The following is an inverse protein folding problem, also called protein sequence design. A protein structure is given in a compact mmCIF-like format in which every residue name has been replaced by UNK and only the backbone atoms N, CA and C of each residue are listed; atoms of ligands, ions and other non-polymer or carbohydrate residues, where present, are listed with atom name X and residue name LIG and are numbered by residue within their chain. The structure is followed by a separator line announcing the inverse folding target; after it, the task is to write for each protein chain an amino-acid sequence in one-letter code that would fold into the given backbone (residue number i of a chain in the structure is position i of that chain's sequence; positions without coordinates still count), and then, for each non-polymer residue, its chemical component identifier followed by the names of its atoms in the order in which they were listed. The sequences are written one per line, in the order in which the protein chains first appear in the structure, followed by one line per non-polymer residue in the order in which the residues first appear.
data_IF_643641703231
#
_entry.id   IF_643641703231
#
_cell.length_a   1.000
_cell.length_b   1.000
_cell.length_c   1.000
_cell.angle_alpha   90.00
_cell.angle_beta   90.00
_cell.angle_gamma   90.00
#
_symmetry.space_group_name_H-M   'P 1'
#
loop_
_entity.id
_entity.type
_entity.pdbx_description
1 polymer ?
#
# COMPACT_ATOMS: atom_id res chain seq x y z
N UNK A 1 42.07 -48.81 28.85
CA UNK A 1 42.61 -48.57 27.86
C UNK A 1 42.73 -47.40 26.90
N UNK A 2 43.56 -46.44 26.77
CA UNK A 2 43.56 -44.99 25.83
C UNK A 2 44.06 -45.14 24.46
N UNK A 3 43.12 -45.24 23.77
CA UNK A 3 43.18 -44.66 22.45
C UNK A 3 43.68 -43.01 21.88
N UNK A 4 44.79 -43.10 21.94
CA UNK A 4 45.14 -41.63 21.49
C UNK A 4 44.77 -41.37 19.42
N UNK A 5 44.03 -40.51 19.29
CA UNK A 5 44.07 -40.71 17.61
C UNK A 5 44.70 -39.11 17.34
N UNK A 6 45.65 -39.66 16.63
CA UNK A 6 46.63 -38.54 15.63
C UNK A 6 45.62 -37.54 14.75
N UNK A 7 46.13 -36.22 14.98
CA UNK A 7 45.42 -35.30 13.73
C UNK A 7 46.71 -34.97 12.92
N UNK A 8 46.54 -35.55 11.52
CA UNK A 8 47.60 -35.26 10.30
C UNK A 8 47.06 -33.97 10.02
N UNK A 9 47.92 -32.69 10.16
CA UNK A 9 47.47 -31.49 9.31
C UNK A 9 48.46 -31.39 7.92
N UNK A 10 47.47 -31.32 6.81
CA UNK A 10 47.98 -31.42 5.57
C UNK A 10 48.15 -29.84 5.21
N UNK A 11 49.55 -29.86 5.18
CA UNK A 11 49.36 -27.90 4.67
C UNK A 11 49.50 -27.80 3.20
N UNK A 12 48.54 -27.97 2.17
CA UNK A 12 48.29 -27.25 0.93
C UNK A 12 49.12 -25.62 0.75
N UNK A 13 50.32 -26.11 0.06
CA UNK A 13 50.84 -24.11 -0.60
C UNK A 13 50.48 -24.26 -1.79
N UNK A 14 49.25 -22.90 -1.89
CA UNK A 14 49.09 -22.81 -2.99
C UNK A 14 50.28 -21.02 -3.91
N UNK A 15 50.55 -22.21 -5.08
CA UNK A 15 51.35 -21.04 -5.63
C UNK A 15 50.31 -20.23 -6.47
N UNK A 16 50.99 -18.77 -6.25
CA UNK A 16 49.57 -17.44 -6.72
C UNK A 16 50.30 -17.56 -8.41
N UNK A 17 49.73 -18.24 -9.33
CA UNK A 17 50.69 -17.35 -10.40
C UNK A 17 49.44 -15.97 -10.98
N UNK A 18 49.89 -15.20 -10.78
CA UNK A 18 49.04 -13.61 -11.50
C UNK A 18 49.02 -13.47 -12.66
N UNK A 19 48.09 -14.29 -13.45
CA UNK A 19 47.25 -14.09 -14.42
C UNK A 19 46.44 -12.42 -14.55
N UNK A 20 46.54 -11.73 -15.43
CA UNK A 20 46.35 -10.18 -15.47
C UNK A 20 44.60 -10.65 -15.79
N UNK A 21 43.77 -10.70 -14.55
CA UNK A 21 41.98 -10.25 -15.38
C UNK A 21 41.69 -9.44 -15.46
N UNK A 22 41.15 -8.84 -17.25
CA UNK A 22 40.44 -7.74 -18.00
C UNK A 22 39.42 -7.45 -16.96
N UNK A 23 39.32 -6.22 -16.75
CA UNK A 23 38.08 -5.60 -15.65
C UNK A 23 36.80 -5.90 -16.57
N UNK A 24 36.29 -6.95 -16.40
CA UNK A 24 34.77 -6.41 -16.68
C UNK A 24 34.02 -5.70 -15.98
N UNK A 25 33.75 -4.35 -16.18
CA UNK A 25 32.96 -3.12 -16.04
C UNK A 25 31.70 -3.77 -15.74
N UNK A 26 30.76 -4.38 -14.20
CA UNK A 26 29.43 -4.16 -14.31
C UNK A 26 28.68 -3.19 -14.62
N UNK A 27 27.54 -2.98 -15.47
CA UNK A 27 26.89 -2.04 -15.48
C UNK A 27 26.89 -0.88 -13.82
N UNK A 28 27.01 0.02 -13.41
CA UNK A 28 26.57 0.48 -12.44
C UNK A 28 24.92 1.31 -13.28
N UNK A 29 23.98 0.52 -12.72
CA UNK A 29 22.69 1.15 -12.68
C UNK A 29 22.17 2.61 -11.75
N UNK A 30 23.12 3.72 -12.72
CA UNK A 30 22.79 4.79 -12.05
C UNK A 30 21.35 5.11 -11.56
N UNK A 31 20.69 4.81 -10.50
CA UNK A 31 19.57 5.60 -9.58
C UNK A 31 19.94 6.63 -10.24
N UNK A 32 18.80 7.20 -11.20
CA UNK A 32 18.27 8.49 -11.23
C UNK A 32 18.19 9.31 -9.88
N UNK A 33 18.93 10.29 -9.83
CA UNK A 33 19.15 11.06 -8.25
C UNK A 33 18.08 12.03 -8.74
N UNK A 34 16.49 11.87 -8.56
CA UNK A 34 15.61 12.92 -9.08
C UNK A 34 16.28 14.63 -8.40
N UNK A 35 16.73 15.32 -9.57
CA UNK A 35 17.10 16.86 -8.70
C UNK A 35 15.71 17.42 -8.10
N UNK A 36 16.35 17.83 -6.83
CA UNK A 36 15.41 18.01 -5.94
C UNK A 36 15.70 20.12 -6.68
N UNK A 37 14.21 20.04 -7.13
CA UNK A 37 13.95 21.34 -7.96
C UNK A 37 13.86 22.05 -6.53
N UNK A 38 15.12 22.70 -6.63
CA UNK A 38 15.81 24.18 -6.00
C UNK A 38 14.54 25.15 -5.78
N UNK A 39 13.33 25.50 -5.12
CA UNK A 39 12.90 26.78 -5.28
C UNK A 39 11.38 26.84 -5.91
N UNK A 40 10.95 25.80 -5.92
CA UNK A 40 9.15 25.41 -6.35
C UNK A 40 8.63 25.25 -5.06
N UNK A 41 7.45 25.33 -5.05
CA UNK A 41 6.15 25.04 -3.75
C UNK A 41 6.29 23.49 -3.77
N UNK A 42 6.81 22.45 -3.08
CA UNK A 42 6.50 20.93 -3.51
C UNK A 42 5.70 20.17 -3.29
N UNK A 43 4.65 21.43 -2.74
CA UNK A 43 3.05 20.38 -2.62
C UNK A 43 2.13 21.59 -3.27
N UNK A 44 2.28 21.93 -5.01
CA UNK A 44 1.47 22.92 -5.72
C UNK A 44 -0.13 22.47 -5.60
N UNK A 45 -0.32 21.33 -5.43
CA UNK A 45 -1.97 20.88 -5.18
C UNK A 45 -2.57 21.43 -4.33
N UNK A 46 -1.88 21.40 -3.23
CA UNK A 46 -2.40 21.70 -2.17
C UNK A 46 -2.30 23.30 -1.69
N UNK A 47 -3.83 23.87 -1.06
CA UNK A 47 -3.82 25.75 -0.58
C UNK A 47 -2.79 25.83 0.50
N UNK A 48 -2.35 27.00 0.42
CA UNK A 48 -1.65 27.54 1.66
C UNK A 48 -2.42 27.85 3.01
N UNK A 49 -2.88 26.57 3.35
CA UNK A 49 -3.16 26.20 4.62
C UNK A 49 -2.38 26.03 5.83
N UNK A 50 -2.47 26.05 7.12
CA UNK A 50 -1.61 25.74 8.42
C UNK A 50 -1.37 24.38 8.15
N UNK A 51 -2.00 23.60 7.72
CA UNK A 51 -1.98 22.24 7.63
C UNK A 51 -0.34 21.99 6.31
N UNK A 52 -0.48 22.61 5.08
CA UNK A 52 0.48 22.24 4.52
C UNK A 52 2.10 22.71 4.84
N UNK A 53 2.03 24.30 5.52
CA UNK A 53 2.97 24.43 6.66
C UNK A 53 3.77 23.43 7.69
N UNK A 54 2.60 22.83 8.21
CA UNK A 54 2.98 21.68 9.28
C UNK A 54 3.39 20.42 9.09
N UNK A 55 2.73 20.09 7.17
CA UNK A 55 3.94 19.04 7.08
C UNK A 55 5.23 19.45 6.54
N UNK A 56 5.50 20.38 5.93
CA UNK A 56 6.68 21.40 5.35
C UNK A 56 7.37 20.99 5.87
N UNK A 57 7.12 21.87 7.61
CA UNK A 57 8.09 22.46 8.86
C UNK A 57 8.59 21.00 9.73
N UNK A 58 7.36 19.92 9.60
CA UNK A 58 7.82 18.57 10.48
C UNK A 58 8.62 17.89 9.36
N UNK A 59 8.35 17.57 8.01
CA UNK A 59 10.01 17.35 6.68
C UNK A 59 11.10 17.90 7.53
N UNK A 60 10.91 19.14 7.24
CA UNK A 60 12.44 20.19 7.33
C UNK A 60 13.04 19.85 8.92
N UNK A 61 11.94 19.65 9.75
CA UNK A 61 12.64 19.64 11.04
C UNK A 61 13.47 18.38 11.28
N UNK A 62 12.48 17.21 10.93
CA UNK A 62 13.15 15.86 11.39
C UNK A 62 14.46 15.33 10.08
N UNK A 63 14.23 16.30 9.01
CA UNK A 63 15.66 15.98 7.98
C UNK A 63 16.69 16.48 8.80
N UNK A 64 16.56 17.52 9.12
CA UNK A 64 17.62 18.84 9.47
C UNK A 64 18.58 18.26 10.30
N UNK A 65 19.66 18.08 9.73
CA UNK A 65 20.99 17.28 10.73
C UNK A 65 21.28 18.16 11.75
N UNK A 66 21.86 18.09 13.07
CA UNK A 66 21.83 18.51 14.30
C UNK A 66 20.73 19.05 14.78
N UNK A 67 19.60 19.26 14.16
CA UNK A 67 18.15 19.44 14.76
C UNK A 67 17.99 18.19 16.29
N UNK A 68 17.10 18.80 17.31
CA UNK A 68 16.81 18.06 18.12
C UNK A 68 15.88 16.88 17.82
N UNK A 69 15.19 17.28 17.10
CA UNK A 69 13.92 16.18 16.34
C UNK A 69 15.19 15.63 15.28
N UNK A 70 15.69 15.65 14.88
CA UNK A 70 16.31 14.70 13.75
C UNK A 70 16.28 12.90 13.90
N UNK A 71 15.92 12.90 12.33
CA UNK A 71 15.55 11.04 12.21
C UNK A 71 16.14 10.58 11.62
N UNK A 72 17.14 9.76 11.84
CA UNK A 72 18.20 9.01 11.08
C UNK A 72 17.66 8.46 9.59
N UNK A 73 18.00 9.01 7.85
CA UNK A 73 17.38 7.98 6.92
C UNK A 73 16.67 6.95 7.34
N UNK A 74 17.40 6.08 7.61
CA UNK A 74 17.06 4.46 7.89
C UNK A 74 15.81 4.58 9.03
N UNK A 75 15.10 5.15 9.35
CA UNK A 75 14.31 5.12 10.44
C UNK A 75 13.22 6.22 10.16
N UNK A 76 13.26 6.65 8.83
CA UNK A 76 12.01 7.80 8.18
C UNK A 76 10.92 6.79 7.60
N UNK A 77 10.31 5.83 8.54
CA UNK A 77 9.07 5.18 7.43
C UNK A 77 7.68 5.96 7.81
N UNK A 78 7.46 6.07 6.04
CA UNK A 78 6.06 6.74 6.31
C UNK A 78 4.97 5.59 5.67
N UNK A 79 4.20 5.95 6.07
CA UNK A 79 2.69 4.15 5.65
C UNK A 79 1.31 5.59 5.35
N UNK A 80 0.89 4.83 4.52
CA UNK A 80 -0.41 5.30 3.79
C UNK A 80 -1.04 4.04 3.71
N UNK A 81 -2.64 4.19 4.09
CA UNK A 81 -3.61 3.81 3.71
C UNK A 81 -3.92 3.64 1.91
N UNK A 82 -4.88 3.10 1.52
CA UNK A 82 -4.78 3.43 0.11
C UNK A 82 -6.22 3.72 -0.55
N UNK A 83 -7.40 2.93 -0.07
CA UNK A 83 -8.29 3.14 -0.85
C UNK A 83 -9.11 4.57 0.74
N UNK A 84 -9.54 5.60 -0.31
CA UNK A 84 -10.01 6.68 0.28
C UNK A 84 -8.44 7.79 0.09
N UNK A 85 -7.36 7.38 0.59
CA UNK A 85 -5.62 7.88 0.97
C UNK A 85 -5.52 8.50 -0.27
N UNK A 86 -5.05 7.19 -1.19
CA UNK A 86 -4.43 7.47 -2.14
C UNK A 86 -5.01 7.86 -3.37
N UNK A 87 -6.08 7.11 -3.80
CA UNK A 87 -7.29 6.93 -4.61
C UNK A 87 -8.91 7.35 -4.03
N UNK A 88 -9.65 7.70 -4.94
CA UNK A 88 -10.97 6.97 -4.69
C UNK A 88 -11.32 6.22 -4.19
N UNK A 89 -12.22 6.16 -2.73
CA UNK A 89 -12.68 4.92 -2.48
C UNK A 89 -14.21 3.65 -3.22
N UNK A 90 -14.89 5.13 -3.15
CA UNK A 90 -16.13 4.85 -3.46
C UNK A 90 -16.98 5.09 -4.86
N UNK A 91 -16.77 3.81 -6.08
CA UNK A 91 -16.74 2.42 -4.98
C UNK A 91 -16.28 2.21 -5.37
N UNK A 92 -15.49 0.92 -4.14
CA UNK A 92 -14.28 0.33 -3.97
C UNK A 92 -13.86 -0.55 -5.33
N UNK A 93 -12.30 -0.17 -6.07
CA UNK A 93 -11.69 -0.91 -7.05
C UNK A 93 -11.51 -2.37 -6.85
N UNK A 94 -11.41 -2.93 -5.36
CA UNK A 94 -10.96 -3.56 -4.94
C UNK A 94 -12.49 -5.14 -5.27
N UNK A 95 -13.51 -3.92 -4.97
CA UNK A 95 -15.08 -5.06 -4.87
C UNK A 95 -15.09 -4.94 -6.69
N UNK A 96 -14.75 -3.80 -7.45
CA UNK A 96 -14.92 -4.01 -8.73
C UNK A 96 -13.57 -4.86 -9.49
N UNK A 97 -13.03 -5.29 -9.56
CA UNK A 97 -11.99 -6.29 -9.59
C UNK A 97 -12.58 -7.72 -9.44
N UNK A 98 -12.65 -8.00 -8.20
CA UNK A 98 -13.71 -9.11 -7.64
C UNK A 98 -14.78 -9.08 -8.80
N UNK A 99 -15.60 -8.51 -9.02
CA UNK A 99 -16.85 -8.89 -9.93
C UNK A 99 -16.21 -9.16 -11.22
N UNK A 100 -15.49 -7.95 -11.92
CA UNK A 100 -14.78 -8.39 -12.96
C UNK A 100 -14.32 -10.10 -13.02
N UNK A 101 -13.51 -10.65 -12.24
CA UNK A 101 -13.11 -11.52 -11.73
C UNK A 101 -14.39 -13.00 -11.74
N UNK A 102 -14.92 -12.83 -11.04
CA UNK A 102 -16.48 -13.52 -11.54
C UNK A 102 -17.25 -13.80 -12.65
N UNK A 103 -17.21 -12.43 -13.69
CA UNK A 103 -17.65 -12.43 -14.44
C UNK A 103 -17.00 -13.72 -15.63
N UNK A 104 -15.33 -13.19 -15.73
CA UNK A 104 -14.38 -14.14 -16.52
C UNK A 104 -14.85 -15.39 -16.01
N UNK A 105 -15.17 -15.53 -14.69
CA UNK A 105 -14.90 -16.93 -14.17
C UNK A 105 -15.92 -17.92 -14.53
N UNK A 106 -17.20 -16.93 -14.97
CA UNK A 106 -18.46 -17.76 -15.00
C UNK A 106 -18.62 -17.43 -16.51
N UNK A 107 -17.84 -16.56 -17.12
CA UNK A 107 -17.94 -17.42 -18.82
C UNK A 107 -17.25 -18.73 -19.40
N UNK A 108 -16.16 -18.82 -18.74
CA UNK A 108 -15.23 -20.05 -18.65
C UNK A 108 -16.30 -21.03 -18.06
N UNK A 109 -16.94 -21.21 -17.12
CA UNK A 109 -17.91 -21.95 -16.33
C UNK A 109 -18.94 -21.44 -15.63
N UNK A 110 -20.30 -21.79 -16.61
CA UNK A 110 -21.83 -21.25 -16.47
C UNK A 110 -22.34 -21.78 -15.00
N UNK A 111 -21.97 -23.13 -14.46
CA UNK A 111 -21.75 -23.82 -13.40
C UNK A 111 -21.84 -22.97 -12.25
N UNK A 112 -20.89 -22.03 -11.99
CA UNK A 112 -20.78 -20.75 -11.03
C UNK A 112 -21.73 -20.68 -10.99
N UNK A 113 -22.26 -19.68 -11.59
CA UNK A 113 -24.15 -18.56 -11.11
C UNK A 113 -24.43 -19.42 -10.74
N UNK A 114 -24.44 -20.33 -10.60
CA UNK A 114 -25.63 -20.94 -9.25
C UNK A 114 -24.73 -21.55 -8.08
N UNK A 115 -23.82 -20.95 -7.74
CA UNK A 115 -23.24 -21.32 -6.53
C UNK A 115 -22.69 -20.17 -6.17
N UNK A 116 -22.93 -19.90 -4.05
CA UNK A 116 -22.59 -18.49 -3.60
C UNK A 116 -21.24 -18.69 -3.86
N UNK A 117 -20.16 -17.20 -4.13
CA UNK A 117 -20.81 -16.21 -4.06
C UNK A 117 -20.88 -15.57 -5.14
N UNK A 118 -20.80 -16.81 -6.17
CA UNK A 118 -20.84 -16.15 -7.95
C UNK A 118 -22.47 -15.87 -8.27
N UNK A 119 -23.20 -16.26 -7.65
CA UNK A 119 -24.93 -16.28 -7.81
C UNK A 119 -24.71 -14.92 -6.79
N UNK A 120 -24.70 -14.30 -6.07
CA UNK A 120 -24.75 -12.89 -5.31
C UNK A 120 -24.50 -11.94 -6.47
N UNK A 121 -22.95 -12.25 -7.12
CA UNK A 121 -22.50 -11.26 -8.12
C UNK A 121 -23.60 -11.09 -9.11
N UNK A 122 -23.90 -12.12 -9.47
CA UNK A 122 -24.67 -12.40 -10.61
C UNK A 122 -25.63 -11.81 -11.24
N UNK A 123 -26.55 -11.91 -9.59
CA UNK A 123 -27.97 -11.35 -9.73
C UNK A 123 -27.97 -10.31 -9.02
N UNK A 124 -26.80 -9.66 -8.44
CA UNK A 124 -26.93 -7.98 -7.79
C UNK A 124 -27.37 -8.55 -6.60
N UNK A 125 -27.57 -9.37 -5.91
CA UNK A 125 -28.33 -9.46 -4.74
C UNK A 125 -27.12 -8.63 -3.42
N UNK A 126 -27.38 -7.38 -3.68
CA UNK A 126 -27.07 -6.79 -1.91
C UNK A 126 -27.51 -7.37 -0.67
N UNK A 127 -28.33 -7.77 -0.74
CA UNK A 127 -28.53 -8.46 0.55
C UNK A 127 -27.67 -9.44 1.18
N UNK A 128 -27.35 -10.56 0.08
CA UNK A 128 -26.44 -11.39 0.69
C UNK A 128 -24.81 -10.68 1.11
N UNK A 129 -25.14 -9.73 0.50
CA UNK A 129 -23.17 -9.08 1.03
C UNK A 129 -23.71 -7.90 2.58
N UNK A 130 -25.16 -7.67 2.74
CA UNK A 130 -25.11 -6.56 3.85
C UNK A 130 -25.47 -8.03 4.85
N UNK A 131 -25.89 -8.77 4.79
CA UNK A 131 -26.37 -9.86 5.69
C UNK A 131 -24.89 -10.51 5.99
N UNK A 132 -24.25 -11.00 5.03
CA UNK A 132 -22.65 -11.85 5.30
C UNK A 132 -21.50 -10.64 5.73
N UNK A 133 -21.61 -9.15 5.89
CA UNK A 133 -20.60 -8.21 5.80
C UNK A 133 -19.40 -8.79 5.26
N UNK A 134 -18.42 -8.28 6.19
CA UNK A 134 -17.28 -8.86 5.85
C UNK A 134 -16.88 -10.45 5.54
N UNK A 135 -17.42 -11.31 6.21
CA UNK A 135 -17.25 -12.56 5.83
C UNK A 135 -17.76 -12.84 4.50
N UNK A 136 -18.77 -12.15 4.21
CA UNK A 136 -19.40 -12.67 2.50
C UNK A 136 -18.37 -11.87 1.49
N UNK A 137 -17.54 -11.27 1.93
CA UNK A 137 -16.53 -10.24 1.13
C UNK A 137 -15.24 -11.43 0.66
N UNK A 138 -14.96 -11.58 2.12
CA UNK A 138 -13.41 -12.50 2.37
C UNK A 138 -13.77 -14.12 1.11
N UNK A 139 -15.08 -14.49 1.80
CA UNK A 139 -15.40 -15.13 0.52
C UNK A 139 -15.60 -15.23 -1.03
N UNK A 140 -16.15 -14.12 -1.29
CA UNK A 140 -15.57 -13.47 -2.84
C UNK A 140 -14.61 -13.62 -3.48
N UNK A 141 -13.73 -12.85 -2.18
CA UNK A 141 -12.09 -12.59 -2.63
C UNK A 141 -11.55 -13.88 -2.50
N UNK A 142 -11.72 -14.77 -2.14
CA UNK A 142 -11.48 -15.94 -1.35
C UNK A 142 -11.29 -17.04 -2.61
N UNK A 143 -12.83 -16.77 -2.99
CA UNK A 143 -13.64 -17.50 -4.51
C UNK A 143 -12.40 -17.03 -5.93
N UNK A 144 -12.32 -15.72 -5.87
CA UNK A 144 -12.09 -15.05 -7.09
C UNK A 144 -10.66 -14.66 -7.14
N UNK A 145 -9.66 -14.81 -6.40
CA UNK A 145 -8.20 -14.34 -6.05
C UNK A 145 -7.27 -15.51 -5.31
N UNK A 146 -7.78 -16.83 -5.72
CA UNK A 146 -7.22 -18.20 -4.92
C UNK A 146 -7.06 -19.28 -5.93
N UNK A 147 -6.37 -20.23 -5.86
CA UNK A 147 -6.41 -21.57 -6.57
C UNK A 147 -5.27 -20.94 -8.26
N UNK A 148 -4.50 -20.20 -8.09
CA UNK A 148 -3.77 -19.38 -8.86
C UNK A 148 -2.76 -19.29 -9.04
N UNK A 149 -1.65 -19.20 -9.54
CA UNK A 149 -0.08 -18.63 -9.14
C UNK A 149 0.14 -16.95 -9.17
N UNK A 150 0.65 -16.29 -8.55
CA UNK A 150 0.92 -15.20 -8.29
C UNK A 150 1.27 -14.35 -9.98
N UNK A 151 1.66 -14.67 -10.88
CA UNK A 151 1.55 -14.50 -12.37
C UNK A 151 0.68 -14.44 -13.00
N UNK A 152 -0.17 -15.74 -12.76
CA UNK A 152 -2.00 -15.94 -13.50
C UNK A 152 -2.51 -14.33 -12.99
N UNK A 153 -2.71 -14.41 -11.28
CA UNK A 153 -3.05 -13.21 -10.82
C UNK A 153 -3.04 -11.66 -11.43
N UNK A 154 -1.37 -11.48 -11.06
CA UNK A 154 -0.88 -10.21 -11.85
C UNK A 154 -1.28 -9.99 -13.40
N UNK A 155 -1.46 -10.97 -14.30
CA UNK A 155 -2.00 -11.16 -15.21
C UNK A 155 -3.55 -10.76 -15.38
N UNK A 156 -3.98 -11.06 -14.56
CA UNK A 156 -5.53 -10.77 -14.71
C UNK A 156 -5.78 -9.08 -14.41
N UNK A 157 -5.05 -8.88 -12.99
CA UNK A 157 -4.77 -7.53 -12.46
C UNK A 157 -4.65 -6.30 -13.61
N UNK A 158 -3.54 -6.56 -14.43
CA UNK A 158 -3.24 -6.36 -15.35
C UNK A 158 -4.01 -5.44 -16.58
N UNK A 159 -4.87 -6.81 -16.89
CA UNK A 159 -6.00 -6.46 -17.76
C UNK A 159 -7.19 -6.21 -17.44
N UNK A 160 -7.62 -5.75 -15.79
CA UNK A 160 -8.48 -5.42 -15.48
C UNK A 160 -7.96 -3.96 -15.12
N UNK A 161 -7.27 -3.47 -14.72
CA UNK A 161 -6.48 -2.04 -15.30
C UNK A 161 -6.20 -1.71 -16.92
N UNK A 162 -5.61 -2.26 -17.06
CA UNK A 162 -6.01 -2.15 -18.36
C UNK A 162 -7.30 -1.44 -19.29
N UNK A 163 -8.48 -2.47 -18.71
CA UNK A 163 -9.37 -1.72 -19.80
C UNK A 163 -10.46 -1.61 -18.36
N UNK A 164 -10.36 -1.04 -17.34
CA UNK A 164 -11.36 -0.67 -16.50
C UNK A 164 -11.66 0.80 -16.19
N UNK A 165 -12.98 1.14 -16.20
CA UNK A 165 -13.47 2.63 -16.23
C UNK A 165 -13.60 2.65 -14.56
N UNK A 166 -13.48 3.96 -14.00
CA UNK A 166 -14.04 3.92 -12.66
C UNK A 166 -15.47 4.56 -12.81
N UNK A 167 -16.74 3.91 -12.29
CA UNK A 167 -17.92 4.06 -12.06
C UNK A 167 -18.23 5.68 -12.01
N UNK A 168 -19.17 6.23 -12.28
CA UNK A 168 -19.41 7.58 -12.17
C UNK A 168 -19.12 8.60 -12.51
N UNK A 169 -17.09 7.98 -12.92
CA UNK A 169 -16.22 9.15 -13.74
C UNK A 169 -15.82 8.71 -14.57
N UNK A 170 -16.04 7.36 -15.51
CA UNK A 170 -15.78 6.91 -16.57
C UNK A 170 -14.63 7.41 -17.31
N UNK A 171 -13.71 7.47 -15.95
CA UNK A 171 -12.01 7.23 -16.21
C UNK A 171 -11.34 6.01 -15.95
N UNK A 172 -10.16 5.75 -16.60
CA UNK A 172 -9.26 4.94 -15.98
C UNK A 172 -9.20 5.03 -14.76
N UNK A 173 -8.78 3.76 -13.91
CA UNK A 173 -8.77 3.81 -12.67
C UNK A 173 -7.15 4.79 -12.42
N UNK A 174 -6.44 4.41 -13.02
CA UNK A 174 -5.49 5.60 -12.77
C UNK A 174 -5.75 6.92 -12.32
N UNK A 175 -6.87 7.34 -13.08
CA UNK A 175 -6.76 8.78 -13.04
C UNK A 175 -8.09 9.01 -11.33
N UNK A 176 -8.00 8.23 -11.12
CA UNK A 176 -8.53 8.58 -9.57
C UNK A 176 -7.84 8.40 -8.24
N UNK A 177 -6.21 8.51 -8.48
CA UNK A 177 -5.31 8.98 -7.83
C UNK A 177 -5.73 10.65 -7.25
N UNK A 178 -5.29 10.98 -5.68
CA UNK A 178 -5.82 11.89 -5.44
C UNK A 178 -3.75 12.78 -5.47
N UNK A 179 -4.03 13.39 -6.36
CA UNK A 179 -3.00 14.63 -6.92
C UNK A 179 -1.91 15.16 -5.81
N UNK A 180 -2.74 16.05 -4.81
CA UNK A 180 -1.96 15.70 -3.23
C UNK A 180 -1.57 14.92 -2.75
N UNK A 181 -1.70 13.76 -2.84
CA UNK A 181 -1.20 12.22 -2.24
C UNK A 181 -0.06 11.89 -3.14
N UNK A 182 -0.04 12.14 -4.15
CA UNK A 182 1.27 11.93 -5.33
C UNK A 182 2.17 13.07 -4.86
N UNK A 183 2.16 14.23 -5.01
CA UNK A 183 2.86 15.36 -4.11
C UNK A 183 3.47 15.01 -3.11
N UNK A 184 2.77 14.59 -1.92
CA UNK A 184 3.01 14.28 -0.77
C UNK A 184 4.37 12.83 -0.08
N UNK A 185 3.73 12.11 -1.57
CA UNK A 185 4.65 11.04 -1.20
C UNK A 185 5.65 11.25 -2.23
N UNK A 186 5.98 11.74 -3.40
CA UNK A 186 7.16 12.19 -3.46
C UNK A 186 8.17 13.76 -2.87
N UNK A 187 7.41 14.24 -2.24
CA UNK A 187 8.01 15.70 -1.71
C UNK A 187 8.48 14.15 0.24
N UNK A 188 8.29 13.60 0.29
CA UNK A 188 8.76 12.70 1.44
C UNK A 188 9.84 11.67 1.31
N UNK A 189 9.84 10.74 -0.11
CA UNK A 189 10.66 10.20 -0.78
C UNK A 189 12.11 11.50 -1.06
N UNK A 190 11.89 12.59 -1.63
CA UNK A 190 12.70 13.72 -1.95
C UNK A 190 13.62 13.72 -0.65
N UNK A 191 12.94 13.86 0.75
CA UNK A 191 13.56 13.89 1.51
C UNK A 191 13.71 12.68 2.68
N UNK A 192 14.11 11.42 1.89
CA UNK A 192 15.07 10.09 2.24
C UNK A 192 13.75 9.60 3.11
N UNK A 193 12.51 9.95 3.16
CA UNK A 193 11.35 8.33 3.59
C UNK A 193 11.19 7.62 3.12
N UNK A 194 11.36 6.08 3.39
CA UNK A 194 10.48 5.46 3.01
C UNK A 194 8.98 5.17 2.85
N UNK A 195 8.02 5.28 1.57
CA UNK A 195 6.88 5.02 1.82
C UNK A 195 5.82 3.89 1.33
N UNK A 196 5.43 3.43 2.36
CA UNK A 196 4.63 2.07 2.30
C UNK A 196 3.22 2.31 2.18
N UNK A 197 2.47 1.28 1.02
CA UNK A 197 1.42 1.43 1.30
C UNK A 197 0.75 0.16 2.46
N UNK A 198 0.21 0.45 3.47
CA UNK A 198 -0.97 -0.34 4.43
C UNK A 198 -2.04 -0.42 4.07
N UNK A 199 -2.81 -1.49 4.00
CA UNK A 199 -3.91 -1.44 3.22
C UNK A 199 -5.10 -2.77 3.14
N UNK A 200 -6.14 -2.53 3.70
CA UNK A 200 -7.52 -3.73 4.05
C UNK A 200 -7.29 -4.15 2.74
N UNK A 201 -7.12 -4.13 1.54
CA UNK A 201 -7.06 -4.66 0.09
C UNK A 201 -6.23 -5.95 0.29
N UNK A 202 -6.84 -6.26 -0.62
CA UNK A 202 -5.68 -7.22 -0.89
C UNK A 202 -3.82 -7.10 -1.64
N UNK A 203 -3.67 -7.51 -0.75
CA UNK A 203 -1.85 -6.90 -1.10
C UNK A 203 -1.58 -7.02 -2.82
N UNK A 204 -1.86 -8.15 -3.30
CA UNK A 204 -1.03 -8.43 -4.59
C UNK A 204 -2.21 -8.04 -5.77
N UNK A 205 -2.93 -7.05 -5.59
CA UNK A 205 -3.84 -6.32 -6.57
C UNK A 205 -3.62 -4.79 -6.54
N UNK A 206 -2.72 -4.21 -5.25
CA UNK A 206 -2.41 -3.31 -5.19
C UNK A 206 -0.82 -3.44 -5.23
N UNK A 207 -0.15 -4.69 -5.21
CA UNK A 207 1.17 -4.53 -5.74
C UNK A 207 1.57 -4.49 -6.86
N UNK A 208 0.28 -4.63 -7.82
CA UNK A 208 -0.01 -4.82 -9.21
C UNK A 208 0.14 -3.29 -9.57
N UNK A 209 0.04 -2.60 -9.09
CA UNK A 209 -0.54 -0.69 -9.53
C UNK A 209 0.89 0.03 -8.95
N UNK A 210 0.91 -0.47 -7.65
CA UNK A 210 1.77 0.28 -6.49
C UNK A 210 3.28 1.43 -7.56
N UNK A 211 3.69 0.75 -8.36
CA UNK A 211 5.01 1.26 -8.68
C UNK A 211 4.42 2.03 -10.22
N UNK A 212 3.36 1.54 -10.88
CA UNK A 212 3.03 2.83 -11.97
C UNK A 212 2.04 3.98 -11.32
N UNK A 213 1.17 3.64 -10.48
CA UNK A 213 0.37 4.44 -10.07
C UNK A 213 0.83 5.55 -8.95
N UNK A 214 2.19 5.34 -7.55
CA UNK A 214 2.39 5.82 -6.87
C UNK A 214 3.75 5.71 -6.54
N UNK A 215 4.72 5.44 -7.68
CA UNK A 215 6.46 4.90 -7.48
C UNK A 215 6.53 4.37 -5.97
N UNK A 216 5.57 3.25 -5.35
CA UNK A 216 6.10 2.62 -4.39
C UNK A 216 6.64 1.23 -4.66
N UNK A 217 7.38 0.66 -4.57
CA UNK A 217 8.15 -1.32 -5.20
C UNK A 217 7.18 -1.55 -4.72
N UNK A 218 6.89 -2.62 -5.24
CA UNK A 218 5.93 -4.17 -4.80
C UNK A 218 6.35 -4.26 -3.55
N UNK A 219 7.62 -4.24 -3.02
CA UNK A 219 8.26 -4.51 -1.56
C UNK A 219 7.49 -4.07 -0.30
N UNK A 220 7.17 -2.79 -0.59
CA UNK A 220 6.77 -1.64 0.09
C UNK A 220 5.22 -1.85 -0.04
N UNK A 221 4.49 -2.85 -0.19
CA UNK A 221 3.56 -2.84 -0.29
C UNK A 221 2.93 -3.77 1.27
N UNK A 222 1.89 -3.45 2.21
CA UNK A 222 1.81 -4.61 3.41
C UNK A 222 0.20 -4.35 3.25
N UNK A 223 -0.53 -5.47 3.35
CA UNK A 223 -2.10 -5.79 2.88
C UNK A 223 -2.63 -6.87 3.19
N UNK A 224 -3.89 -7.22 2.81
CA UNK A 224 -4.95 -8.57 3.20
C UNK A 224 -4.00 -9.43 2.34
N UNK A 225 -3.73 -10.54 3.13
CA UNK A 225 -2.87 -11.57 2.69
C UNK A 225 -3.22 -12.99 2.54
N UNK A 226 -3.19 -13.77 1.68
CA UNK A 226 -4.04 -15.27 1.70
C UNK A 226 -2.91 -16.21 1.91
N UNK A 227 -3.09 -17.53 2.59
CA UNK A 227 -1.54 -18.29 2.65
C UNK A 227 -0.95 -18.58 1.20
N UNK A 228 0.17 -18.68 1.11
CA UNK A 228 0.90 -18.94 -0.09
C UNK A 228 1.49 -20.46 0.26
N UNK A 229 1.60 -21.44 -0.99
CA UNK A 229 2.39 -22.68 -1.07
C UNK A 229 3.16 -22.20 -2.09
N UNK A 230 4.80 -22.77 -2.14
CA UNK A 230 4.95 -23.70 -3.13
C UNK A 230 4.71 -24.69 -3.40
N UNK A 231 4.68 -25.17 -4.81
CA UNK A 231 4.45 -26.02 -5.38
C UNK A 231 5.94 -26.39 -6.36
N UNK A 232 6.37 -27.47 -6.05
CA UNK A 232 7.73 -27.67 -6.61
C UNK A 232 7.53 -28.65 -7.67
N UNK A 233 6.83 -28.72 -8.07
CA UNK A 233 6.62 -29.63 -9.65
C UNK A 233 6.68 -28.54 -10.54
N UNK A 234 6.19 -27.38 -10.28
CA UNK A 234 5.83 -26.11 -11.14
C UNK A 234 7.16 -24.71 -10.89
N UNK A 235 7.66 -24.82 -9.85
CA UNK A 235 8.26 -23.69 -9.17
C UNK A 235 7.75 -22.31 -9.02
N UNK A 236 6.51 -22.76 -8.57
CA UNK A 236 5.78 -21.63 -8.58
C UNK A 236 4.93 -21.15 -7.17
N UNK A 237 4.59 -19.91 -7.05
CA UNK A 237 3.88 -20.07 -5.52
C UNK A 237 2.30 -19.93 -5.96
N UNK A 238 1.40 -20.51 -5.13
CA UNK A 238 -0.13 -20.49 -5.05
C UNK A 238 -0.77 -19.97 -4.30
N UNK A 239 -1.71 -19.50 -4.45
CA UNK A 239 -2.29 -19.24 -2.97
C UNK A 239 -3.67 -19.75 -2.91
N UNK A 240 -3.49 -20.22 -1.38
CA UNK A 240 -4.04 -21.11 -0.85
C UNK A 240 -5.64 -20.01 -0.41
N UNK A 241 -6.77 -20.76 -0.24
CA UNK A 241 -8.25 -19.74 -0.28
C UNK A 241 -8.62 -19.76 1.18
N UNK A 242 -7.04 -19.50 2.12
CA UNK A 242 -7.12 -19.35 3.60
C UNK A 242 -6.95 -17.97 3.63
N UNK A 243 -7.24 -17.21 5.02
CA UNK A 243 -6.27 -15.95 5.24
C UNK A 243 -5.37 -16.04 6.00
N UNK A 244 -4.03 -15.58 5.65
CA UNK A 244 -3.32 -15.42 6.45
C UNK A 244 -2.99 -13.82 7.31
N UNK A 245 -3.04 -12.94 6.78
CA UNK A 245 -3.46 -11.58 7.55
C UNK A 245 -4.87 -10.89 7.05
N UNK A 246 -5.63 -10.17 8.19
CA UNK A 246 -6.61 -9.46 7.91
C UNK A 246 -5.68 -8.13 7.59
N UNK A 247 -5.18 -7.22 6.85
CA UNK A 247 -4.23 -5.87 7.29
C UNK A 247 -5.37 -4.38 7.24
N UNK A 248 -6.29 -4.74 8.37
CA UNK A 248 -7.74 -3.62 8.28
C UNK A 248 -7.49 -3.98 9.94
N UNK A 249 -8.14 -2.26 10.71
CA UNK A 249 -8.08 -2.01 11.59
C UNK A 249 -6.57 -2.16 12.28
N UNK A 250 -7.28 -3.07 13.35
CA UNK A 250 -5.89 -3.64 14.60
C UNK A 250 -4.88 -4.83 13.87
N UNK A 251 -5.04 -5.19 12.32
CA UNK A 251 -4.41 -5.86 11.41
C UNK A 251 -3.56 -5.11 11.12
N UNK A 252 -3.19 -3.86 10.54
CA UNK A 252 -2.45 -2.66 10.57
C UNK A 252 -0.90 -3.14 10.86
N UNK A 253 -1.15 -2.68 12.43
CA UNK A 253 0.41 -2.53 13.13
C UNK A 253 0.87 -4.12 13.07
N UNK A 254 0.14 -5.17 13.07
CA UNK A 254 0.63 -5.94 12.87
C UNK A 254 1.52 -6.32 11.52
N UNK A 255 0.54 -5.86 10.06
CA UNK A 255 1.27 -6.10 9.33
C UNK A 255 2.38 -5.14 9.31
N UNK A 256 2.40 -4.15 9.99
CA UNK A 256 3.79 -3.41 9.49
C UNK A 256 4.65 -3.65 10.76
N UNK A 257 4.42 -4.34 11.56
CA UNK A 257 5.83 -5.21 12.45
C UNK A 257 6.18 -6.02 11.53
N UNK A 258 5.32 -7.07 10.82
CA UNK A 258 5.51 -8.56 10.09
C UNK A 258 6.78 -8.32 8.45
N UNK A 259 5.91 -7.07 8.14
CA UNK A 259 6.88 -6.62 7.19
C UNK A 259 7.50 -5.49 7.16
N UNK A 260 7.61 -4.26 7.44
CA UNK A 260 8.66 -3.68 8.14
C UNK A 260 9.61 -3.68 8.79
N UNK A 261 9.11 -4.03 10.35
CA UNK A 261 9.97 -4.02 11.64
C UNK A 261 10.17 -2.42 12.10
N UNK A 262 9.78 -1.83 11.57
CA UNK A 262 10.04 -0.51 11.90
C UNK A 262 8.31 -0.04 12.60
N UNK A 263 8.47 1.19 13.11
CA UNK A 263 7.39 1.89 14.05
C UNK A 263 6.85 2.81 12.93
N UNK A 264 6.69 3.23 12.00
CA UNK A 264 6.09 4.19 11.20
C UNK A 264 6.10 5.90 12.01
N UNK A 265 7.04 7.32 11.18
CA UNK A 265 7.40 8.08 12.26
C UNK A 265 5.92 8.90 11.05
N UNK A 266 5.44 8.43 10.37
CA UNK A 266 4.38 9.35 9.34
C UNK A 266 3.44 7.96 8.86
N UNK A 267 2.47 9.03 9.01
CA UNK A 267 1.20 7.95 8.59
C UNK A 267 -0.21 8.84 8.36
N UNK A 268 -0.64 8.50 7.03
CA UNK A 268 -2.02 9.10 6.87
C UNK A 268 -2.92 7.90 6.21
N UNK A 269 -3.97 7.93 6.90
CA UNK A 269 -5.21 7.48 6.72
C UNK A 269 -6.13 8.24 6.33
N UNK A 270 -7.48 7.55 5.99
CA UNK A 270 -8.70 8.44 5.73
C UNK A 270 -10.02 8.29 6.86
N UNK A 271 -10.98 9.01 7.08
CA UNK A 271 -12.24 8.54 7.36
C UNK A 271 -13.50 7.37 6.50
N UNK A 272 -13.07 6.71 7.20
CA UNK A 272 -13.93 4.97 6.63
C UNK A 272 -14.12 4.14 7.40
N UNK A 273 -14.39 4.17 8.19
CA UNK A 273 -15.13 2.89 9.47
C UNK A 273 -13.86 2.74 10.22
N UNK A 274 -13.00 3.25 10.69
CA UNK A 274 -12.19 3.19 11.58
C UNK A 274 -10.72 2.32 11.38
N UNK A 275 -10.70 1.99 10.01
CA UNK A 275 -9.43 0.70 9.46
C UNK A 275 -8.48 1.71 9.90
N UNK A 276 -7.89 2.81 9.82
CA UNK A 276 -6.80 3.37 10.12
C UNK A 276 -6.01 4.07 11.33
N UNK A 277 -7.48 4.06 12.44
CA UNK A 277 -7.35 4.32 13.68
C UNK A 277 -5.68 3.47 14.60
N UNK A 278 -5.95 2.57 14.27
CA UNK A 278 -4.88 1.91 14.93
C UNK A 278 -3.39 1.76 14.04
N UNK A 279 -3.21 1.60 12.99
CA UNK A 279 -2.29 2.31 12.10
C UNK A 279 -1.59 3.49 12.60
N UNK A 280 -2.62 4.70 12.89
CA UNK A 280 -2.42 6.09 13.31
C UNK A 280 -1.43 6.22 14.89
N UNK A 281 -2.14 5.37 15.62
CA UNK A 281 -1.65 5.25 16.51
C UNK A 281 -0.45 4.59 17.25
N UNK A 282 -0.54 3.76 16.34
CA UNK A 282 1.06 2.73 16.19
C UNK A 282 2.03 3.60 15.62
N UNK A 283 1.88 4.48 14.95
CA UNK A 283 2.46 6.00 14.53
C UNK A 283 3.08 6.27 15.86
N UNK A 284 1.96 7.15 16.25
CA UNK A 284 1.91 8.21 17.27
C UNK A 284 2.98 7.48 18.63
N UNK A 285 3.28 6.56 18.65
CA UNK A 285 3.68 5.69 19.69
C UNK A 285 5.41 5.40 19.46
N UNK A 286 5.98 6.22 18.26
CA UNK A 286 7.41 6.60 17.51
C UNK A 286 8.29 6.65 18.98
N UNK A 287 9.25 6.85 18.78
CA UNK A 287 10.67 6.86 19.55
C UNK A 287 10.67 8.53 19.19
N UNK A 288 10.46 8.90 18.08
CA UNK A 288 10.78 9.98 17.09
C UNK A 288 9.55 10.89 17.22
N UNK A 289 9.70 12.25 17.26
CA UNK A 289 8.62 12.75 16.62
C UNK A 289 7.78 12.28 15.51
N UNK A 290 6.50 12.19 15.87
CA UNK A 290 5.40 11.81 14.46
C UNK A 290 4.80 12.36 14.02
N UNK A 291 4.35 12.00 12.60
CA UNK A 291 3.21 12.82 12.29
C UNK A 291 2.06 11.83 11.81
N UNK A 292 0.81 12.10 12.25
CA UNK A 292 -0.75 11.44 11.46
C UNK A 292 -1.61 12.18 10.93
N UNK A 293 -2.07 11.86 9.88
CA UNK A 293 -3.21 12.57 8.99
C UNK A 293 -4.07 11.89 8.69
N UNK A 294 -5.35 12.17 8.93
CA UNK A 294 -6.85 11.71 8.64
C UNK A 294 -7.32 12.54 7.28
N UNK A 295 -7.87 12.10 5.86
CA UNK A 295 -8.18 12.74 5.45
C UNK A 295 -9.95 12.58 5.27
N UNK A 296 -10.52 13.72 5.55
CA UNK A 296 -11.89 13.74 5.74
C UNK A 296 -12.89 14.06 4.27
N UNK A 297 -13.29 13.10 3.70
CA UNK A 297 -14.25 13.36 2.03
C UNK A 297 -15.43 13.84 2.65
N UNK A 298 -15.00 15.43 2.58
CA UNK A 298 -16.11 16.72 2.96
C UNK A 298 -16.23 17.50 1.47
N UNK A 299 -16.18 17.27 0.52
CA UNK A 299 -16.33 17.85 -1.29
C UNK A 299 -17.07 16.92 -1.83
N UNK A 300 -18.33 17.29 -1.72
CA UNK A 300 -19.30 16.35 -2.82
C UNK A 300 -19.29 17.31 -3.78
N UNK A 301 -18.68 18.18 -4.04
CA UNK A 301 -18.70 18.77 -5.88
C UNK A 301 -17.60 18.07 -6.49
N UNK A 302 -16.22 17.61 -6.37
CA UNK A 302 -15.08 17.48 -6.47
C UNK A 302 -14.95 15.69 -6.30
N UNK A 303 -15.51 15.27 -5.73
CA UNK A 303 -15.39 14.25 -4.98
C UNK A 303 -16.54 13.64 -4.24
N UNK A 304 -17.13 11.78 -4.23
CA UNK A 304 -17.93 11.49 -3.58
C UNK A 304 -17.68 12.04 -1.77
N UNK A 305 -18.64 12.82 -1.15
CA UNK A 305 -18.63 13.02 -0.02
C UNK A 305 -19.64 11.47 0.63
N UNK A 306 -18.54 11.69 1.79
CA UNK A 306 -19.15 10.74 3.26
C UNK A 306 -18.34 10.79 4.32
N UNK A 307 -19.38 10.27 5.23
CA UNK A 307 -18.51 10.18 6.65
C UNK A 307 -19.08 8.67 7.28
N UNK A 308 -18.23 8.37 8.04
CA UNK A 308 -18.54 7.36 9.22
C UNK A 308 -20.10 7.58 10.00
N UNK A 309 -20.52 6.71 10.18
CA UNK A 309 -21.90 6.86 11.48
C UNK A 309 -21.49 7.51 12.27
N UNK A 310 -20.73 7.48 13.03
CA UNK A 310 -20.45 7.44 14.79
C UNK A 310 -19.15 8.73 14.53
N UNK A 311 -18.84 9.08 13.37
CA UNK A 311 -17.52 10.19 13.41
C UNK A 311 -16.85 10.00 14.05
N UNK A 312 -16.00 9.00 14.20
CA UNK A 312 -15.25 7.79 15.21
C UNK A 312 -13.90 8.38 14.85
N UNK A 313 -13.69 8.55 13.03
CA UNK A 313 -12.04 8.74 13.21
C UNK A 313 -11.57 10.21 13.28
N UNK A 314 -12.54 11.00 12.96
CA UNK A 314 -12.54 12.91 13.01
C UNK A 314 -12.67 12.86 14.86
N UNK A 315 -13.54 12.31 16.01
CA UNK A 315 -13.18 12.23 17.15
C UNK A 315 -12.03 11.74 17.48
N UNK A 316 -11.39 11.03 17.29
CA UNK A 316 -10.49 9.97 17.45
C UNK A 316 -9.16 11.05 17.00
N UNK A 317 -9.21 11.55 15.98
CA UNK A 317 -8.66 12.84 15.14
C UNK A 317 -8.33 13.86 16.48
N UNK A 318 -9.14 14.34 16.71
CA UNK A 318 -9.50 15.73 18.13
C UNK A 318 -8.65 14.89 19.04
N UNK A 319 -9.07 13.80 19.54
CA UNK A 319 -8.37 13.26 21.06
C UNK A 319 -7.28 13.06 20.48
N UNK A 320 -7.01 12.47 19.78
CA UNK A 320 -5.18 12.04 20.09
C UNK A 320 -4.52 13.34 18.94
N UNK A 321 -4.94 14.19 18.76
CA UNK A 321 -4.08 15.44 17.79
C UNK A 321 -3.74 15.08 16.55
N UNK A 322 -4.39 14.23 15.72
CA UNK A 322 -3.68 13.89 14.48
C UNK A 322 -4.54 15.19 13.62
N UNK A 323 -3.64 15.46 12.89
CA UNK A 323 -4.11 16.53 11.35
C UNK A 323 -5.30 15.99 10.95
N UNK A 324 -6.45 16.53 10.78
CA UNK A 324 -7.03 16.23 9.14
C UNK A 324 -7.06 17.23 7.86
N UNK A 325 -6.90 16.57 6.82
CA UNK A 325 -6.80 17.07 5.88
C UNK A 325 -8.46 17.29 5.46
N UNK A 326 -8.61 18.32 5.20
CA UNK A 326 -10.27 18.94 4.37
C UNK A 326 -9.75 18.94 2.93
N UNK A 327 -10.38 17.37 2.38
CA UNK A 327 -10.45 18.07 0.96
C UNK A 327 -11.36 18.95 0.48
N UNK A 328 -12.32 19.71 1.04
CA UNK A 328 -12.89 20.68 0.23
C UNK A 328 -11.98 21.84 0.62
N UNK A 329 -10.99 22.48 1.50
CA UNK A 329 -10.33 23.48 2.02
C UNK A 329 -8.78 23.02 1.77
N UNK A 330 -8.27 22.51 2.33
CA UNK A 330 -6.44 21.90 1.98
C UNK A 330 -6.43 21.52 0.75
N UNK A 331 -7.31 20.77 -0.44
CA UNK A 331 -6.71 20.56 -1.45
C UNK A 331 -6.94 21.53 -2.44
N UNK A 332 -6.12 21.50 -3.77
CA UNK A 332 -6.75 23.09 -4.93
C UNK A 332 -6.60 22.18 -5.77
N UNK A 333 -6.56 20.97 -5.86
CA UNK A 333 -6.19 20.05 -7.42
C UNK A 333 -6.92 18.55 -6.35
N UNK A 334 -8.24 17.86 -7.04
CA UNK A 334 -7.75 16.42 -6.13
C UNK A 334 -7.49 15.47 -7.51
N UNK A 335 -7.62 15.18 -8.28
CA UNK A 335 -7.19 14.46 -8.97
C UNK A 335 -6.14 15.11 -10.17
N UNK A 336 -5.23 14.10 -10.82
CA UNK A 336 -4.12 14.50 -11.97
C UNK A 336 -4.82 14.76 -13.17
N UNK A 337 -4.45 15.70 -13.55
CA UNK A 337 -4.48 16.37 -14.90
C UNK A 337 -5.10 15.06 -16.08
N UNK A 338 -5.80 15.26 -17.07
CA UNK A 338 -6.03 14.20 -18.32
C UNK A 338 -4.87 13.67 -19.16
#
# INVERSE_FOLDING_TARGET
MRKNIYILSLAVLFLFSCKKSDTITAPTTETKKTETTTGGDPLPSWNDTPLKKEIIDYVTKVTKEGSADFIPEGDRIATFDNDGTLWAEKPYVQELFAFYRVKKMVEANPELAKKQPFKAVVEKDKAFFEKGGDKALIELVAATHTGMTEAEFEASAKEFFAGAKYPGKNVPVKQIRYQPQLELLNYLRANGFKTFIVTGGTVELVRTISEDFYGIPKYQVVGTSFKYKFDDATNNIVREPALDLLDDKVGKPVGIQLHIGQRPVFACGNEGGAGDLAMLRYSQGSKYPSFQMIVNHNDSIREYSYQEKDNLSLSTAAKYKYHVISMKDDWKTIFPDK
#
